data_IF_334285145161
#
_entry.id   IF_334285145161
#
_cell.length_a   1.000
_cell.length_b   1.000
_cell.length_c   1.000
_cell.angle_alpha   90.00
_cell.angle_beta   90.00
_cell.angle_gamma   90.00
#
_symmetry.space_group_name_H-M   'P 1'
#
loop_
_entity.id
_entity.type
_entity.pdbx_description
1 polymer ?
#
# COMPACT_ATOMS: atom_id res chain seq x y z
N UNK A 1 -23.97 -4.91 12.86
CA UNK A 1 -23.82 -4.26 11.71
C UNK A 1 -22.86 -4.15 10.33
N UNK A 2 -22.86 -4.55 9.26
CA UNK A 2 -22.23 -4.52 8.34
C UNK A 2 -21.28 -3.72 7.86
N UNK A 3 -20.20 -3.11 8.32
CA UNK A 3 -19.75 -2.15 7.70
C UNK A 3 -19.19 -2.12 6.15
N UNK A 4 -20.16 -1.69 5.27
CA UNK A 4 -20.48 -1.45 4.03
C UNK A 4 -19.42 -0.88 3.15
N UNK A 5 -18.26 -1.42 2.45
CA UNK A 5 -17.13 -0.49 2.43
C UNK A 5 -17.36 0.12 0.75
N UNK A 6 -17.38 1.69 1.00
CA UNK A 6 -17.73 2.94 -0.41
C UNK A 6 -16.72 2.22 -1.73
N UNK A 7 -15.68 1.66 -1.32
CA UNK A 7 -14.67 1.89 -2.51
C UNK A 7 -13.99 2.88 -2.59
N UNK A 8 -13.28 2.67 -4.00
CA UNK A 8 -12.50 4.50 -4.26
C UNK A 8 -13.11 5.67 -4.61
N UNK A 9 -13.86 5.41 -4.43
CA UNK A 9 -15.07 6.64 -4.34
C UNK A 9 -16.07 7.02 -2.84
N UNK A 10 -15.48 6.82 -1.85
CA UNK A 10 -16.32 6.48 -0.18
C UNK A 10 -15.96 8.53 0.05
N UNK A 11 -17.43 9.17 -0.19
CA UNK A 11 -17.16 10.66 0.00
C UNK A 11 -16.37 11.22 1.95
N UNK A 12 -16.59 9.73 2.42
CA UNK A 12 -16.15 9.57 3.54
C UNK A 12 -14.33 9.34 4.16
N UNK A 13 -13.98 8.32 2.79
CA UNK A 13 -12.66 8.35 3.11
C UNK A 13 -11.79 9.19 2.79
N UNK A 14 -10.56 9.61 3.61
CA UNK A 14 -10.01 10.77 3.95
C UNK A 14 -8.75 10.47 4.58
N UNK A 15 -7.94 9.14 3.90
CA UNK A 15 -7.01 9.20 4.59
C UNK A 15 -5.96 10.23 4.85
N UNK A 16 -5.42 10.09 6.40
CA UNK A 16 -3.98 11.18 6.14
C UNK A 16 -2.92 11.11 5.95
N UNK A 17 -2.49 9.80 6.12
CA UNK A 17 -1.59 8.46 5.93
C UNK A 17 -1.29 7.83 4.99
N UNK A 18 -0.54 7.60 3.95
CA UNK A 18 -0.71 6.49 2.73
C UNK A 18 0.88 5.49 3.00
N UNK A 19 0.83 5.05 2.75
CA UNK A 19 1.89 3.39 2.15
C UNK A 19 1.94 3.10 0.58
N UNK A 20 2.92 3.43 -0.03
CA UNK A 20 3.12 2.83 -1.23
C UNK A 20 3.79 1.76 -1.06
N UNK A 21 3.43 0.50 -1.34
CA UNK A 21 3.87 -0.90 -1.24
C UNK A 21 5.33 -1.03 -1.99
N UNK A 22 6.27 -1.40 -1.55
CA UNK A 22 7.29 -1.88 -2.40
C UNK A 22 7.08 -2.79 -3.56
N UNK A 23 7.38 -3.56 -4.50
CA UNK A 23 6.75 -4.61 -5.35
C UNK A 23 7.36 -6.20 -4.30
N UNK A 24 6.70 -7.10 -4.54
CA UNK A 24 7.29 -8.49 -4.48
C UNK A 24 8.44 -8.78 -4.94
N UNK A 25 9.58 -9.31 -5.11
CA UNK A 25 10.62 -9.54 -5.84
C UNK A 25 10.43 -10.48 -6.60
N UNK A 26 10.38 -9.66 -8.42
CA UNK A 26 10.12 -11.49 -9.32
C UNK A 26 9.33 -10.58 -10.43
N UNK A 27 9.34 -9.45 -10.82
CA UNK A 27 8.26 -8.47 -11.37
C UNK A 27 9.15 -7.17 -12.27
N UNK A 28 9.74 -7.21 -13.46
CA UNK A 28 10.46 -6.34 -14.01
C UNK A 28 11.16 -4.95 -13.20
N UNK A 29 12.30 -4.86 -12.34
CA UNK A 29 13.38 -4.20 -11.60
C UNK A 29 13.33 -2.76 -12.30
N UNK A 30 13.63 -2.55 -13.94
CA UNK A 30 13.82 -1.12 -14.30
C UNK A 30 13.34 -0.26 -14.74
N UNK A 31 11.82 -0.44 -14.94
CA UNK A 31 10.88 0.64 -14.46
C UNK A 31 9.76 1.07 -13.67
N UNK A 32 10.13 0.07 -12.44
CA UNK A 32 9.39 0.41 -11.61
C UNK A 32 10.04 1.68 -10.18
N UNK A 33 10.88 1.64 -10.65
CA UNK A 33 11.83 2.60 -9.28
C UNK A 33 11.62 3.56 -9.61
N UNK A 34 11.74 4.18 -10.86
CA UNK A 34 11.06 5.52 -11.45
C UNK A 34 9.03 5.77 -11.19
N UNK A 35 8.49 4.99 -11.37
CA UNK A 35 7.22 4.94 -11.75
C UNK A 35 6.64 5.19 -9.99
N UNK A 36 7.49 4.29 -9.30
CA UNK A 36 7.18 4.30 -7.37
C UNK A 36 7.77 5.79 -6.83
N UNK A 37 8.80 6.29 -7.41
CA UNK A 37 9.40 7.28 -6.77
C UNK A 37 8.21 8.65 -7.50
N UNK A 38 7.88 8.58 -8.78
CA UNK A 38 6.83 9.81 -9.11
C UNK A 38 5.62 9.40 -9.17
N UNK A 39 4.83 8.47 -8.15
CA UNK A 39 3.61 8.13 -7.30
C UNK A 39 4.01 9.02 -6.45
N UNK A 40 5.21 8.53 -5.65
CA UNK A 40 5.00 9.08 -4.19
C UNK A 40 5.83 10.34 -3.72
N UNK A 41 6.04 10.92 -4.82
CA UNK A 41 6.19 12.80 -5.43
C UNK A 41 5.32 13.14 -5.41
N UNK A 42 4.37 12.96 -6.70
CA UNK A 42 2.77 13.46 -6.68
C UNK A 42 1.91 13.19 -5.41
N UNK A 43 1.95 11.65 -4.55
CA UNK A 43 1.11 12.09 -3.51
C UNK A 43 1.93 12.96 -2.27
N UNK A 44 2.96 13.46 -2.23
CA UNK A 44 3.89 14.37 -1.14
C UNK A 44 3.43 15.50 -1.50
N UNK A 45 3.52 16.04 -2.70
CA UNK A 45 3.15 16.81 -3.40
C UNK A 45 1.68 17.95 -3.72
N UNK A 46 0.83 16.66 -3.18
CA UNK A 46 -0.92 16.59 -3.79
C UNK A 46 -0.99 17.79 -2.30
N UNK A 47 -0.26 17.59 -0.99
CA UNK A 47 -0.72 18.22 0.27
C UNK A 47 -1.94 17.59 0.91
N UNK A 48 -2.33 16.24 0.12
CA UNK A 48 -3.39 15.86 0.81
C UNK A 48 -3.37 14.78 2.02
N UNK A 49 -1.90 14.34 2.26
CA UNK A 49 -1.55 13.75 3.23
C UNK A 49 -0.49 13.96 4.33
N UNK A 50 -0.67 14.27 5.50
CA UNK A 50 0.29 14.27 6.41
C UNK A 50 1.57 13.51 6.14
N UNK A 51 1.41 12.32 6.39
CA UNK A 51 2.47 11.04 5.70
C UNK A 51 2.01 10.25 4.54
N UNK A 52 3.58 10.21 3.81
CA UNK A 52 3.31 8.96 2.73
C UNK A 52 4.31 8.69 3.18
N UNK A 53 4.11 7.20 3.23
CA UNK A 53 5.52 6.35 3.65
C UNK A 53 6.07 5.68 2.12
N UNK A 54 7.15 5.91 2.07
CA UNK A 54 8.22 5.25 0.60
C UNK A 54 8.27 4.18 0.84
N UNK A 55 8.39 3.22 -0.52
CA UNK A 55 8.72 2.28 -0.52
C UNK A 55 10.05 1.72 0.20
N UNK A 56 10.84 2.53 0.39
CA UNK A 56 12.05 2.24 0.98
C UNK A 56 12.16 2.29 2.38
N UNK A 57 11.01 2.67 3.08
CA UNK A 57 10.66 3.41 4.82
C UNK A 57 9.45 1.98 4.98
N UNK A 58 8.68 1.69 3.68
CA UNK A 58 8.34 0.39 3.92
C UNK A 58 9.04 -1.00 3.58
N UNK A 59 10.19 -0.75 3.21
CA UNK A 59 10.86 -2.05 3.06
C UNK A 59 11.98 -2.08 4.47
N UNK A 60 11.85 -1.46 5.69
CA UNK A 60 12.57 -0.75 6.29
C UNK A 60 11.80 -1.37 7.53
N UNK A 61 10.45 -0.97 7.48
CA UNK A 61 9.69 -1.74 8.19
C UNK A 61 9.31 -3.55 8.24
N UNK A 62 9.45 -3.83 6.76
CA UNK A 62 9.24 -5.44 6.41
C UNK A 62 10.24 -6.45 6.71
N UNK A 63 11.81 -5.50 6.46
CA UNK A 63 12.46 -5.53 7.51
C UNK A 63 13.10 -6.40 8.87
N UNK A 64 12.52 -5.18 9.61
CA UNK A 64 12.20 -5.30 10.92
C UNK A 64 10.93 -6.15 11.81
N UNK A 65 10.48 -6.49 11.15
CA UNK A 65 9.13 -7.54 11.28
C UNK A 65 8.60 -8.77 10.60
N UNK A 66 8.84 -9.68 10.76
CA UNK A 66 8.54 -11.08 9.69
C UNK A 66 6.84 -10.48 9.73
N UNK A 67 5.87 -10.84 10.40
CA UNK A 67 4.72 -10.19 11.08
C UNK A 67 4.11 -9.18 9.62
N UNK A 68 4.96 -8.17 9.78
CA UNK A 68 4.85 -7.29 8.73
C UNK A 68 4.80 -8.17 7.43
N UNK A 69 5.88 -8.30 7.49
CA UNK A 69 6.18 -9.29 5.84
C UNK A 69 5.27 -10.37 5.80
N UNK A 70 5.07 -11.11 6.57
CA UNK A 70 3.58 -12.15 6.17
C UNK A 70 2.70 -11.38 5.94
N UNK A 71 2.28 -10.57 6.47
CA UNK A 71 1.01 -9.38 5.88
C UNK A 71 1.05 -9.09 4.71
N UNK A 72 1.77 -8.84 4.29
CA UNK A 72 2.09 -7.83 2.87
C UNK A 72 2.02 -9.08 1.60
N UNK A 73 2.85 -10.49 2.07
CA UNK A 73 2.52 -11.68 1.10
C UNK A 73 1.38 -12.30 0.96
N UNK A 74 0.60 -12.19 2.22
CA UNK A 74 -0.62 -12.39 2.37
C UNK A 74 -1.69 -11.10 1.33
N UNK A 75 -1.66 -9.97 2.07
CA UNK A 75 -2.01 -9.46 1.08
C UNK A 75 -2.00 -9.47 -0.44
N UNK A 76 -0.84 -9.36 -1.07
CA UNK A 76 -0.35 -8.93 -2.37
C UNK A 76 -1.10 -10.32 -3.43
N UNK A 77 -0.33 -11.65 -2.75
CA UNK A 77 -1.11 -12.86 -3.28
C UNK A 77 -2.59 -13.08 -3.10
N UNK A 78 -3.37 -12.23 -2.44
CA UNK A 78 -4.61 -12.48 -2.17
C UNK A 78 -5.23 -11.28 -3.27
N UNK A 79 -4.65 -10.11 -3.75
CA UNK A 79 -5.34 -9.22 -4.61
C UNK A 79 -4.63 -9.76 -6.25
N UNK A 80 -3.60 -10.07 -6.77
CA UNK A 80 -2.94 -10.69 -7.79
C UNK A 80 -4.20 -11.88 -8.25
N UNK A 81 -4.62 -12.59 -7.15
CA UNK A 81 -5.53 -14.12 -7.19
C UNK A 81 -6.77 -13.43 -7.41
N UNK A 82 -7.30 -12.87 -7.22
CA UNK A 82 -8.68 -12.34 -6.64
C UNK A 82 -8.81 -11.00 -8.05
N UNK A 83 -8.01 -10.19 -7.87
CA UNK A 83 -7.82 -8.84 -8.42
C UNK A 83 -8.54 -7.73 -7.99
N UNK A 84 -9.19 -7.99 -6.74
CA UNK A 84 -9.67 -7.04 -5.01
C UNK A 84 -9.03 -7.11 -4.38
N UNK A 85 -8.67 -5.95 -3.39
CA UNK A 85 -8.34 -6.16 -2.40
C UNK A 85 -8.80 -6.67 -0.99
N UNK A 86 -8.77 -7.57 -0.45
CA UNK A 86 -9.16 -8.24 0.77
C UNK A 86 -9.46 -7.47 1.95
N UNK A 87 -10.24 -6.98 2.42
CA UNK A 87 -10.52 -5.94 3.56
C UNK A 87 -9.68 -6.50 5.02
N UNK A 88 -9.98 -7.67 4.99
CA UNK A 88 -8.77 -8.07 6.39
C UNK A 88 -7.24 -8.29 6.58
N UNK A 89 -6.93 -8.58 5.20
CA UNK A 89 -5.41 -8.55 5.05
C UNK A 89 -4.99 -7.26 4.87
N UNK A 90 -5.65 -6.39 4.33
CA UNK A 90 -5.74 -4.58 3.83
C UNK A 90 -5.49 -3.92 5.19
N UNK A 91 -6.63 -4.43 6.36
CA UNK A 91 -6.69 -3.73 7.30
C UNK A 91 -5.47 -4.20 8.38
N UNK A 92 -4.97 -5.55 8.11
CA UNK A 92 -3.55 -5.78 9.04
C UNK A 92 -2.24 -5.29 8.65
N UNK A 93 -2.38 -5.31 7.32
CA UNK A 93 -0.96 -4.64 6.71
C UNK A 93 -1.14 -3.12 7.34
N UNK A 94 -2.34 -2.62 7.17
CA UNK A 94 -2.32 -1.10 6.82
C UNK A 94 -1.81 -0.70 8.42
N UNK A 95 -2.29 -1.24 9.58
CA UNK A 95 -2.08 -1.62 10.62
C UNK A 95 -0.55 -1.58 11.46
N UNK A 96 -0.09 -2.69 10.58
CA UNK A 96 1.51 -3.36 10.68
C UNK A 96 2.56 -1.94 9.83
N UNK A 97 1.70 -1.23 9.05
CA UNK A 97 2.31 -0.06 8.50
C UNK A 97 2.15 1.01 9.04
N UNK A 98 1.41 1.05 10.23
CA UNK A 98 0.56 2.57 11.01
C UNK A 98 0.39 3.33 9.01
N UNK A 99 -0.53 2.78 8.93
CA UNK A 99 -1.02 4.04 7.60
C UNK A 99 -2.67 3.39 7.47
N UNK A 100 -3.19 4.57 6.84
CA UNK A 100 -4.76 4.50 7.01
C UNK A 100 -4.84 3.79 5.52
N UNK A 101 -3.97 4.11 4.54
CA UNK A 101 -4.29 3.75 3.14
C UNK A 101 -2.83 3.02 2.74
N UNK A 102 -3.10 2.02 1.59
CA UNK A 102 -2.32 1.72 1.37
C UNK A 102 -2.73 2.13 -0.44
N UNK A 103 -0.89 1.70 -1.20
CA UNK A 103 -0.97 1.96 -2.73
C UNK A 103 -0.10 0.86 -3.27
N UNK A 104 -0.70 -0.02 -4.23
CA UNK A 104 -0.18 -0.94 -4.71
C UNK A 104 0.33 -0.07 -6.45
N UNK A 105 1.53 -0.15 -6.85
CA UNK A 105 1.05 0.56 -8.13
C UNK A 105 1.31 -0.40 -9.22
N UNK A 106 0.82 -0.83 -10.23
CA UNK A 106 1.42 -2.11 -10.80
C UNK A 106 1.66 -1.21 -12.61
N UNK A 107 2.91 -1.12 -13.06
CA UNK A 107 3.50 -0.32 -14.44
C UNK A 107 3.28 -2.13 -14.86
N UNK A 108 2.48 -1.83 -16.21
CA UNK A 108 1.77 -2.64 -17.75
C UNK A 108 2.77 -2.70 -18.93
#
# INVERSE_FOLDING_TARGET
MQDMWEGPGAESFRPSSIAVLPPIEGAFEGSREPAQEGVTNALKNSTRYTQVLRPDEVNGLLAASNETREALTSYLAGLETSGVSDKGAAAKLAQALKADALMVVKVN
#
